data_IF_396053284583
#
_entry.id   IF_396053284583
#
_cell.length_a   1.000
_cell.length_b   1.000
_cell.length_c   1.000
_cell.angle_alpha   90.00
_cell.angle_beta   90.00
_cell.angle_gamma   90.00
#
_symmetry.space_group_name_H-M   'P 1'
#
loop_
_entity.id
_entity.type
_entity.pdbx_description
1 polymer ?
#
# COMPACT_ATOMS: atom_id res chain seq x y z
N UNK A 1 -46.77 -22.36 -38.25
CA UNK A 1 -46.66 -22.64 -37.04
C UNK A 1 -44.76 -22.35 -37.01
N UNK A 2 -44.33 -21.20 -37.26
CA UNK A 2 -44.51 -19.97 -36.65
C UNK A 2 -45.21 -19.87 -34.81
N UNK A 3 -44.13 -21.03 -33.88
CA UNK A 3 -44.18 -20.45 -32.56
C UNK A 3 -43.15 -21.46 -32.16
N UNK A 4 -41.91 -21.25 -32.02
CA UNK A 4 -40.82 -21.65 -31.53
C UNK A 4 -39.32 -20.77 -31.75
N UNK A 5 -39.48 -19.67 -31.47
CA UNK A 5 -38.46 -18.44 -31.92
C UNK A 5 -38.08 -18.01 -30.78
N UNK A 6 -38.75 -18.34 -29.67
CA UNK A 6 -38.24 -17.26 -28.53
C UNK A 6 -38.49 -18.20 -26.81
N UNK A 7 -37.31 -18.51 -27.13
CA UNK A 7 -36.70 -18.84 -26.08
C UNK A 7 -35.51 -19.51 -25.52
N UNK A 8 -34.64 -18.55 -25.96
CA UNK A 8 -33.41 -18.51 -25.73
C UNK A 8 -32.48 -17.13 -25.17
N UNK A 9 -33.29 -15.83 -24.91
CA UNK A 9 -32.98 -14.66 -24.61
C UNK A 9 -33.05 -14.60 -23.33
N UNK A 10 -33.07 -15.19 -22.18
CA UNK A 10 -32.94 -14.41 -21.19
C UNK A 10 -32.26 -15.47 -19.87
N UNK A 11 -30.96 -15.49 -19.84
CA UNK A 11 -29.66 -15.54 -19.09
C UNK A 11 -28.94 -14.96 -19.27
N UNK A 12 -29.19 -13.97 -18.96
CA UNK A 12 -28.18 -12.37 -18.75
C UNK A 12 -28.03 -12.77 -16.90
N UNK A 13 -27.49 -13.70 -16.46
CA UNK A 13 -27.34 -13.29 -14.97
C UNK A 13 -26.64 -12.75 -14.59
N UNK A 14 -27.26 -11.15 -13.76
CA UNK A 14 -26.47 -10.34 -13.68
C UNK A 14 -25.51 -10.37 -12.65
N UNK A 15 -24.22 -11.10 -12.88
CA UNK A 15 -22.99 -10.98 -11.24
C UNK A 15 -23.26 -9.69 -11.21
N UNK A 16 -23.90 -9.93 -9.93
CA UNK A 16 -23.81 -8.39 -9.10
C UNK A 16 -22.04 -8.90 -8.27
N UNK A 17 -21.62 -7.60 -9.02
CA UNK A 17 -19.88 -7.43 -8.35
C UNK A 17 -20.67 -6.61 -7.29
N UNK A 18 -20.58 -7.42 -5.99
CA UNK A 18 -20.58 -6.76 -4.74
C UNK A 18 -19.53 -5.93 -4.76
N UNK A 19 -19.90 -4.78 -4.84
CA UNK A 19 -18.74 -3.72 -4.70
C UNK A 19 -18.21 -3.72 -3.05
N UNK A 20 -17.12 -4.54 -2.82
CA UNK A 20 -16.67 -4.17 -1.25
C UNK A 20 -16.57 -2.84 -1.17
N UNK A 21 -17.23 -2.30 -0.42
CA UNK A 21 -16.75 -0.85 0.25
C UNK A 21 -15.56 -0.59 0.87
N UNK A 22 -14.53 -0.03 0.49
CA UNK A 22 -13.21 0.03 0.70
C UNK A 22 -13.19 0.19 2.43
N UNK A 23 -12.80 -0.47 3.10
CA UNK A 23 -12.77 0.15 4.65
C UNK A 23 -11.93 -0.32 5.63
N UNK A 24 -11.89 0.15 7.17
CA UNK A 24 -11.00 -0.55 8.04
C UNK A 24 -11.43 -2.06 8.36
N UNK A 25 -10.81 -3.28 8.10
CA UNK A 25 -11.15 -4.57 9.10
C UNK A 25 -10.84 -4.56 10.47
N UNK A 26 -11.40 -5.28 11.36
CA UNK A 26 -10.73 -5.68 12.69
C UNK A 26 -10.69 -6.93 12.00
N UNK A 27 -9.89 -7.85 12.35
CA UNK A 27 -9.23 -8.98 12.06
C UNK A 27 -9.20 -9.70 13.28
N UNK A 28 -9.53 -10.59 13.85
CA UNK A 28 -9.44 -11.75 15.02
C UNK A 28 -8.53 -12.43 15.13
N UNK A 29 -8.24 -13.11 15.72
CA UNK A 29 -6.51 -14.22 15.93
C UNK A 29 -7.65 -15.36 15.16
N UNK A 30 -8.75 -15.37 14.97
CA UNK A 30 -9.58 -16.81 14.21
C UNK A 30 -9.41 -16.22 12.54
N UNK A 31 -9.13 -15.19 12.38
CA UNK A 31 -8.96 -14.56 11.45
C UNK A 31 -10.70 -13.93 10.84
N UNK A 32 -11.70 -14.16 11.62
CA UNK A 32 -12.58 -13.22 11.24
C UNK A 32 -12.36 -12.06 11.09
N UNK A 33 -12.89 -11.38 9.85
CA UNK A 33 -12.95 -9.95 9.34
C UNK A 33 -14.28 -9.06 9.55
N UNK A 34 -13.89 -8.31 10.08
CA UNK A 34 -15.10 -7.21 10.73
C UNK A 34 -15.16 -6.39 10.12
N UNK A 35 -16.19 -5.60 9.24
CA UNK A 35 -16.17 -3.92 8.96
C UNK A 35 -15.89 -3.22 10.18
N UNK A 36 -14.83 -2.06 10.67
CA UNK A 36 -14.97 -1.69 11.71
C UNK A 36 -16.70 -0.87 12.00
N UNK A 37 -16.74 -0.03 10.89
CA UNK A 37 -18.65 0.44 11.04
C UNK A 37 -19.38 -0.38 11.54
N UNK A 38 -19.13 -1.97 11.69
CA UNK A 38 -20.35 -2.77 12.44
C UNK A 38 -19.31 -3.48 13.73
N UNK A 39 -18.16 -2.54 14.03
CA UNK A 39 -17.69 -2.74 15.43
C UNK A 39 -18.47 -2.20 16.15
N UNK A 40 -18.82 -2.48 17.24
CA UNK A 40 -19.93 -1.75 18.29
C UNK A 40 -19.11 -1.23 19.39
N UNK A 41 -18.90 -2.76 20.29
CA UNK A 41 -17.94 -2.41 21.66
C UNK A 41 -17.14 -3.65 21.85
N UNK A 42 -16.16 -3.65 22.39
CA UNK A 42 -15.61 -4.69 23.07
C UNK A 42 -15.69 -4.90 24.57
N UNK A 43 -16.08 -6.47 24.65
CA UNK A 43 -16.81 -6.56 26.19
C UNK A 43 -15.88 -7.68 27.14
N UNK A 44 -15.01 -7.33 28.18
CA UNK A 44 -14.12 -8.59 28.66
C UNK A 44 -15.23 -8.74 30.03
N UNK A 45 -14.50 -9.92 30.39
CA UNK A 45 -15.42 -10.27 31.98
C UNK A 45 -13.81 -9.93 32.84
N UNK A 46 -14.55 -9.93 34.03
CA UNK A 46 -12.88 -9.57 34.83
C UNK A 46 -12.20 -11.32 34.68
N UNK A 47 -10.48 -10.79 34.91
CA UNK A 47 -10.07 -11.78 34.78
C UNK A 47 -10.18 -12.69 33.85
N UNK A 48 -11.06 -12.54 32.63
CA UNK A 48 -10.60 -13.04 31.20
C UNK A 48 -9.68 -13.32 30.13
N UNK A 49 -8.98 -14.23 29.62
CA UNK A 49 -8.03 -13.94 28.98
C UNK A 49 -8.89 -14.15 27.57
N UNK A 50 -9.87 -13.65 27.04
CA UNK A 50 -10.69 -13.52 26.08
C UNK A 50 -11.32 -12.57 25.63
N UNK A 51 -12.14 -12.09 25.15
CA UNK A 51 -13.31 -11.00 24.99
C UNK A 51 -13.77 -10.96 23.79
N UNK A 52 -14.96 -10.19 23.82
CA UNK A 52 -16.16 -10.54 23.28
C UNK A 52 -16.33 -8.87 22.10
N UNK A 53 -16.72 -9.32 20.81
CA UNK A 53 -16.91 -8.50 19.75
C UNK A 53 -17.96 -8.33 19.71
N UNK A 54 -18.77 -6.85 20.25
CA UNK A 54 -20.54 -6.82 20.18
C UNK A 54 -20.47 -6.14 18.70
N UNK A 55 -20.87 -6.19 17.72
CA UNK A 55 -21.28 -5.56 16.82
C UNK A 55 -22.47 -4.99 16.50
N UNK A 56 -22.55 -3.79 15.64
CA UNK A 56 -23.49 -3.05 15.40
C UNK A 56 -25.04 -4.04 14.38
N UNK A 57 -24.57 -4.76 13.78
CA UNK A 57 -25.48 -5.66 13.09
C UNK A 57 -24.75 -7.16 13.02
N UNK A 58 -25.61 -8.20 13.51
CA UNK A 58 -25.36 -9.44 13.69
C UNK A 58 -24.75 -9.74 14.87
N UNK A 59 -24.27 -11.41 15.02
CA UNK A 59 -24.05 -12.22 16.21
C UNK A 59 -22.59 -11.73 16.83
N UNK A 60 -22.75 -11.64 18.32
CA UNK A 60 -21.54 -11.41 18.88
C UNK A 60 -20.49 -11.84 18.78
N UNK A 61 -19.34 -11.85 18.37
CA UNK A 61 -18.12 -12.45 18.23
C UNK A 61 -17.16 -12.90 19.54
N UNK A 62 -17.64 -14.10 20.12
CA UNK A 62 -16.71 -14.36 21.43
C UNK A 62 -15.10 -15.55 21.43
N UNK A 63 -14.46 -15.19 22.15
CA UNK A 63 -14.08 -15.94 22.73
C UNK A 63 -12.43 -15.43 21.85
N UNK A 64 -12.24 -14.35 21.57
CA UNK A 64 -11.37 -13.61 20.72
C UNK A 64 -10.04 -13.08 21.87
N UNK A 65 -8.80 -14.03 21.36
CA UNK A 65 -7.78 -13.25 21.98
C UNK A 65 -6.93 -12.17 21.74
N UNK A 66 -6.91 -12.00 20.54
CA UNK A 66 -6.14 -10.72 19.68
C UNK A 66 -7.04 -10.59 18.45
N UNK A 67 -6.84 -9.00 18.31
CA UNK A 67 -7.44 -8.44 17.11
C UNK A 67 -5.86 -7.41 16.42
N UNK A 68 -6.13 -7.79 15.27
CA UNK A 68 -5.36 -6.43 14.11
C UNK A 68 -6.25 -5.77 13.19
N UNK A 69 -5.71 -5.21 12.63
CA UNK A 69 -6.63 -4.09 12.00
C UNK A 69 -5.69 -4.04 10.38
N UNK A 70 -6.54 -4.17 9.82
CA UNK A 70 -6.36 -4.07 8.05
C UNK A 70 -7.12 -3.07 7.46
N UNK A 71 -6.44 -2.73 6.48
CA UNK A 71 -7.27 -1.92 5.49
C UNK A 71 -7.23 -2.54 4.18
N UNK A 72 -8.94 -2.80 4.11
CA UNK A 72 -9.42 -3.87 2.79
C UNK A 72 -9.36 -2.89 1.50
N UNK A 73 -8.59 -2.02 0.59
CA UNK A 73 -8.46 -1.22 -0.39
C UNK A 73 -9.61 -2.30 -1.78
N UNK A 74 -10.71 -1.67 -0.98
CA UNK A 74 -11.68 -2.28 -2.19
C UNK A 74 -11.15 -1.28 -3.46
N UNK A 75 -10.80 -2.02 -4.16
CA UNK A 75 -10.22 -1.86 -6.01
C UNK A 75 -10.70 -0.38 -6.47
N UNK A 76 -10.49 0.46 -6.13
CA UNK A 76 -10.40 1.86 -6.55
C UNK A 76 -8.62 0.95 -7.46
N UNK A 77 -9.20 1.48 -9.03
CA UNK A 77 -7.87 0.92 -9.75
C UNK A 77 -6.92 1.55 -9.42
N UNK A 78 -6.48 2.14 -8.88
CA UNK A 78 -5.07 2.05 -8.32
C UNK A 78 -4.46 1.42 -6.86
N UNK A 79 -3.50 0.38 -8.01
CA UNK A 79 -2.89 -0.30 -7.04
C UNK A 79 -1.60 0.31 -6.43
N UNK A 80 -1.46 -0.16 -4.81
CA UNK A 80 -0.35 0.39 -4.31
C UNK A 80 0.99 -0.71 -5.01
N UNK A 81 1.77 0.57 -5.24
CA UNK A 81 3.49 0.34 -5.10
C UNK A 81 3.66 -0.39 -3.85
N UNK A 82 3.65 -1.09 -3.34
CA UNK A 82 4.60 -1.88 -2.27
C UNK A 82 5.64 -1.72 -3.01
N UNK A 83 6.26 -0.58 -2.22
CA UNK A 83 7.99 -0.38 -2.18
C UNK A 83 8.28 -1.90 -1.01
N UNK A 84 9.39 -2.70 -1.73
CA UNK A 84 9.30 -3.75 -0.55
C UNK A 84 10.14 -3.41 0.35
N UNK A 85 10.87 -2.38 0.22
CA UNK A 85 11.87 -2.16 1.34
C UNK A 85 11.83 -0.62 0.95
N UNK A 86 11.76 0.55 2.41
CA UNK A 86 12.25 1.90 1.73
C UNK A 86 13.87 1.75 1.82
N UNK A 87 14.51 1.55 0.96
CA UNK A 87 16.05 1.88 1.04
C UNK A 87 16.69 3.21 1.96
N UNK A 88 17.15 3.50 3.23
CA UNK A 88 17.92 4.09 3.02
C UNK A 88 19.55 3.97 3.19
N UNK A 89 20.06 5.05 2.19
CA UNK A 89 21.30 5.15 2.78
C UNK A 89 22.14 5.31 3.86
N UNK A 90 23.12 4.16 4.62
CA UNK A 90 22.94 4.20 6.23
C UNK A 90 23.90 5.15 6.42
N UNK A 91 24.40 5.66 5.61
CA UNK A 91 25.65 7.06 5.81
C UNK A 91 25.47 8.20 5.02
N UNK A 92 25.32 9.11 5.44
CA UNK A 92 24.94 10.49 4.89
C UNK A 92 26.20 11.21 4.01
N UNK A 93 25.82 11.65 2.83
CA UNK A 93 26.26 11.56 1.59
C UNK A 93 26.45 13.74 1.74
N UNK A 94 27.95 13.92 1.34
CA UNK A 94 28.82 14.77 1.72
C UNK A 94 28.32 15.31 0.23
N UNK A 95 28.96 15.02 -1.29
CA UNK A 95 29.09 15.65 -2.12
C UNK A 95 28.49 14.46 -3.33
N UNK A 96 28.81 13.27 -2.86
CA UNK A 96 28.37 12.41 -4.58
C UNK A 96 27.61 11.17 -4.22
N UNK A 97 26.80 10.48 -4.82
CA UNK A 97 26.03 9.34 -4.83
C UNK A 97 26.40 8.20 -6.20
N UNK A 98 26.95 7.33 -6.23
CA UNK A 98 26.90 6.25 -7.27
C UNK A 98 26.19 5.83 -7.41
N UNK A 99 25.60 5.50 -8.53
CA UNK A 99 24.68 4.31 -9.25
C UNK A 99 25.60 3.72 -10.27
N UNK A 100 25.27 2.48 -9.70
CA UNK A 100 25.86 0.77 -10.11
C UNK A 100 24.51 0.05 -10.69
N UNK A 101 24.70 -0.64 -12.48
CA UNK A 101 24.24 -1.53 -12.60
C UNK A 101 22.68 -1.01 -13.57
N UNK A 102 22.59 0.53 -13.75
CA UNK A 102 21.06 1.03 -13.95
C UNK A 102 21.19 1.92 -15.53
N UNK A 103 22.69 1.72 -16.33
CA UNK A 103 22.82 2.31 -17.27
C UNK A 103 21.48 2.26 -18.08
N UNK A 104 21.56 3.55 -19.11
CA UNK A 104 20.49 4.03 -19.87
C UNK A 104 19.03 4.05 -19.31
N UNK A 105 18.98 4.35 -17.76
CA UNK A 105 17.47 4.29 -17.18
C UNK A 105 17.93 6.22 -16.75
N UNK A 106 16.74 6.58 -16.61
CA UNK A 106 16.71 7.67 -16.22
C UNK A 106 16.62 7.89 -14.74
N UNK A 107 17.36 8.46 -13.78
CA UNK A 107 17.56 9.11 -12.32
C UNK A 107 16.57 10.47 -12.25
N UNK A 108 16.02 10.87 -11.14
CA UNK A 108 16.01 11.60 -10.66
C UNK A 108 15.91 12.03 -8.99
N UNK A 109 16.80 13.25 -8.76
CA UNK A 109 16.27 13.83 -7.35
C UNK A 109 15.62 14.72 -6.77
N UNK A 110 15.03 14.12 -5.98
CA UNK A 110 14.03 15.40 -5.12
C UNK A 110 13.62 15.63 -3.47
N UNK A 111 13.27 16.78 -3.22
CA UNK A 111 12.80 17.01 -1.74
C UNK A 111 11.88 15.80 -1.49
N UNK A 112 11.85 16.45 -0.17
CA UNK A 112 10.40 15.41 0.40
C UNK A 112 9.27 16.42 -0.14
N UNK A 113 8.82 17.72 -0.56
CA UNK A 113 7.84 18.17 -0.83
C UNK A 113 7.92 17.63 -2.48
N UNK A 114 8.71 16.94 -3.54
CA UNK A 114 8.53 16.56 -4.40
C UNK A 114 9.38 17.22 -5.69
N UNK A 115 10.07 18.51 -5.20
CA UNK A 115 10.42 19.42 -6.30
C UNK A 115 12.21 18.24 -6.84
N UNK A 116 11.63 18.02 -7.93
CA UNK A 116 13.21 17.79 -8.87
C UNK A 116 14.05 18.49 -8.68
N UNK A 117 15.68 18.46 -8.39
CA UNK A 117 17.07 19.06 -8.35
C UNK A 117 17.62 18.41 -9.49
N UNK A 118 17.69 17.43 -9.78
CA UNK A 118 18.77 16.50 -10.93
C UNK A 118 17.62 15.51 -11.07
N UNK A 119 17.34 15.99 -12.88
CA UNK A 119 16.90 15.08 -13.75
C UNK A 119 18.22 14.25 -14.82
N UNK A 120 18.77 13.18 -14.92
CA UNK A 120 19.26 12.84 -16.20
C UNK A 120 19.15 11.52 -16.58
N UNK A 121 19.86 11.05 -17.46
CA UNK A 121 20.28 9.58 -17.85
C UNK A 121 21.18 9.02 -17.43
N UNK A 122 21.25 8.06 -17.17
CA UNK A 122 22.61 7.07 -16.58
C UNK A 122 23.34 6.91 -18.13
N UNK A 123 24.55 7.34 -18.38
CA UNK A 123 24.90 7.18 -19.48
C UNK A 123 25.83 5.92 -19.11
N UNK A 124 26.26 5.33 -18.38
CA UNK A 124 27.74 4.55 -18.16
C UNK A 124 27.08 3.36 -17.20
N UNK A 125 27.86 1.72 -16.59
CA UNK A 125 27.40 1.01 -16.09
C UNK A 125 27.78 1.45 -14.47
N UNK A 126 28.50 2.71 -13.93
CA UNK A 126 28.99 3.08 -13.07
C UNK A 126 28.86 4.82 -13.19
N UNK A 127 27.91 5.48 -12.46
CA UNK A 127 28.21 6.70 -12.78
C UNK A 127 27.69 7.16 -11.33
N UNK A 128 29.33 8.88 -11.08
CA UNK A 128 28.80 9.21 -10.32
C UNK A 128 27.95 10.91 -10.51
N UNK A 129 26.92 10.87 -9.74
CA UNK A 129 26.04 12.53 -9.44
C UNK A 129 27.09 13.08 -8.21
N UNK A 130 27.23 14.02 -8.85
CA UNK A 130 27.08 15.41 -8.29
C UNK A 130 25.80 16.15 -7.25
N UNK A 131 26.18 15.73 -6.12
CA UNK A 131 24.80 16.52 -5.38
C UNK A 131 25.46 17.42 -4.25
N UNK A 132 26.62 17.73 -4.45
CA UNK A 132 26.92 18.68 -3.57
C UNK A 132 26.72 20.11 -3.79
N UNK A 133 25.78 20.55 -4.36
CA UNK A 133 25.19 22.11 -4.58
C UNK A 133 23.68 21.85 -3.94
N UNK A 134 23.40 20.62 -3.05
CA UNK A 134 22.26 20.36 -2.41
C UNK A 134 22.46 20.95 -1.02
N UNK A 135 21.57 21.40 -0.47
CA UNK A 135 21.17 22.05 0.88
C UNK A 135 21.35 20.72 1.71
N UNK A 136 21.94 20.83 3.03
CA UNK A 136 21.93 19.49 3.92
C UNK A 136 19.93 19.18 4.67
N UNK A 137 19.70 18.19 4.03
CA UNK A 137 18.09 17.47 4.61
C UNK A 137 18.24 15.88 3.63
N UNK A 138 17.08 15.77 3.57
CA UNK A 138 16.51 14.68 3.52
C UNK A 138 15.79 14.39 1.22
N UNK A 139 16.66 13.52 0.69
CA UNK A 139 16.51 13.50 -0.49
C UNK A 139 15.84 12.31 -0.81
N UNK A 140 15.35 11.92 -2.19
CA UNK A 140 14.84 10.63 -2.70
C UNK A 140 15.79 10.46 -4.08
N UNK A 141 16.37 9.31 -4.19
CA UNK A 141 16.64 8.91 -5.58
C UNK A 141 16.01 7.97 -6.36
N UNK A 142 15.50 8.40 -7.11
CA UNK A 142 14.64 7.74 -7.98
C UNK A 142 15.18 7.18 -8.94
N UNK A 143 14.95 5.84 -9.71
CA UNK A 143 15.73 5.03 -10.74
C UNK A 143 14.57 4.65 -11.35
N UNK A 144 13.66 4.42 -12.16
CA UNK A 144 12.46 3.73 -12.79
C UNK A 144 11.60 3.64 -11.27
N UNK A 145 11.55 2.61 -11.67
CA UNK A 145 10.38 1.79 -10.23
C UNK A 145 10.76 1.85 -8.86
N UNK A 146 12.55 1.91 -8.83
CA UNK A 146 13.23 1.71 -7.44
C UNK A 146 13.59 3.21 -7.10
N UNK A 147 13.09 3.44 -5.56
CA UNK A 147 13.99 4.73 -5.13
C UNK A 147 14.55 4.36 -3.61
N UNK A 148 15.37 4.90 -3.04
CA UNK A 148 16.13 4.91 -2.25
C UNK A 148 16.36 6.35 -1.64
N UNK A 149 16.30 6.60 -0.41
CA UNK A 149 16.34 7.96 0.32
C UNK A 149 17.68 8.30 1.11
N UNK A 150 18.28 9.39 0.48
CA UNK A 150 19.59 9.60 1.26
C UNK A 150 19.51 11.09 2.34
N UNK A 151 20.73 10.93 3.21
CA UNK A 151 20.73 12.20 3.95
C UNK A 151 21.46 13.22 3.24
N UNK A 152 21.80 14.23 3.27
CA UNK A 152 22.71 15.22 2.60
C UNK A 152 23.01 16.02 4.00
N UNK A 153 24.56 15.74 4.02
CA UNK A 153 25.45 17.03 5.21
C UNK A 153 25.38 17.78 4.90
#
# INVERSE_FOLDING_TARGET
>A
MKKFFAMCALLITSTAVARGDSGWLMVTDAGMRIPMEHVGMLVVADNAMTFSVIRTVGEAVSGVTSVTFSYDPSSSGITEVSATEVGILPDAVSSTVTLMGCRGRQFTVCDMSGRIYISAVIANDSETVDVSALSGGIYVLSVCESSVKFIKR
#
